data_IF_519696847189
#
_entry.id   IF_519696847189
#
_cell.length_a   1.000
_cell.length_b   1.000
_cell.length_c   1.000
_cell.angle_alpha   90.00
_cell.angle_beta   90.00
_cell.angle_gamma   90.00
#
_symmetry.space_group_name_H-M   'P 1'
#
loop_
_entity.id
_entity.type
_entity.pdbx_description
1 polymer ?
#
# COMPACT_ATOMS: atom_id res chain seq x y z
N UNK A 1 13.99 -10.32 8.89
CA UNK A 1 12.50 -10.25 9.21
C UNK A 1 12.37 -10.81 7.72
N UNK A 2 10.82 -11.78 7.74
CA UNK A 2 10.57 -12.05 6.32
C UNK A 2 9.79 -11.22 5.46
N UNK A 3 10.11 -11.88 4.32
CA UNK A 3 9.17 -10.69 3.49
C UNK A 3 7.50 -10.90 3.87
N UNK A 4 7.11 -12.18 4.59
CA UNK A 4 6.03 -12.21 5.09
C UNK A 4 5.64 -11.47 6.03
N UNK A 5 6.78 -10.97 6.84
CA UNK A 5 6.22 -10.25 8.51
C UNK A 5 6.13 -8.85 7.49
N UNK A 6 6.89 -8.41 6.61
CA UNK A 6 7.21 -7.02 6.26
C UNK A 6 5.31 -6.74 5.36
N UNK A 7 5.23 -7.58 5.31
CA UNK A 7 3.32 -7.49 4.18
C UNK A 7 2.90 -7.38 5.72
N UNK A 8 2.57 -7.95 6.52
CA UNK A 8 2.21 -8.02 7.52
C UNK A 8 2.08 -7.16 8.35
N UNK A 9 2.86 -6.25 8.83
CA UNK A 9 3.58 -5.23 9.38
C UNK A 9 3.01 -3.80 8.52
N UNK A 10 3.29 -3.67 7.22
CA UNK A 10 2.76 -2.67 6.40
C UNK A 10 1.37 -3.26 6.68
N UNK A 11 0.50 -3.93 6.42
CA UNK A 11 -0.93 -4.11 6.91
C UNK A 11 -1.53 -3.70 7.99
N UNK A 12 -1.45 -4.34 8.53
CA UNK A 12 -1.16 -3.47 10.42
C UNK A 12 -1.16 -2.44 10.49
N UNK A 13 0.33 -1.42 9.80
CA UNK A 13 0.43 -0.08 10.09
C UNK A 13 -0.50 0.78 9.05
N UNK A 14 -0.96 0.36 8.37
CA UNK A 14 -1.96 1.20 7.26
C UNK A 14 -3.30 1.28 8.19
N UNK A 15 -4.12 -0.02 9.34
CA UNK A 15 -4.93 0.23 9.79
C UNK A 15 -5.11 0.26 10.83
N UNK A 16 -3.69 0.97 11.60
CA UNK A 16 -3.13 1.73 12.47
C UNK A 16 -3.55 2.79 12.65
N UNK A 17 -4.07 3.32 11.02
CA UNK A 17 -4.74 4.87 11.16
C UNK A 17 -3.49 6.12 11.43
N UNK A 18 -2.11 5.47 11.60
CA UNK A 18 -1.06 6.70 11.53
C UNK A 18 0.13 6.43 10.25
N UNK A 19 0.46 7.59 9.92
CA UNK A 19 0.83 7.89 8.67
C UNK A 19 2.65 7.74 9.29
N UNK A 20 2.67 8.09 10.42
CA UNK A 20 4.47 7.14 10.82
C UNK A 20 4.53 6.05 10.67
N UNK A 21 3.59 5.23 11.27
CA UNK A 21 3.96 3.95 11.43
C UNK A 21 3.95 3.11 9.56
N UNK A 22 3.24 3.82 9.22
CA UNK A 22 3.39 3.11 8.28
C UNK A 22 4.64 3.71 7.06
N UNK A 23 5.26 4.68 6.60
CA UNK A 23 6.19 5.51 6.64
C UNK A 23 7.46 4.94 6.98
N UNK A 24 7.58 4.18 8.28
CA UNK A 24 8.30 3.48 9.51
C UNK A 24 8.53 2.12 8.15
N UNK A 25 7.96 1.51 7.74
CA UNK A 25 7.83 0.58 6.55
C UNK A 25 8.74 0.63 5.33
N UNK A 26 8.79 1.77 5.35
CA UNK A 26 9.71 1.92 4.12
C UNK A 26 11.44 2.42 4.27
N UNK A 27 12.63 1.62 3.16
CA UNK A 27 13.46 2.57 3.40
C UNK A 27 13.39 4.08 3.45
N UNK A 28 14.82 4.79 3.54
CA UNK A 28 15.19 6.12 3.11
C UNK A 28 15.18 6.28 2.23
N UNK A 29 15.29 5.28 0.80
CA UNK A 29 16.01 5.78 -0.35
C UNK A 29 14.38 4.83 -1.61
N UNK A 30 13.18 4.99 -0.68
CA UNK A 30 12.12 3.97 -1.38
C UNK A 30 12.02 4.46 -2.19
N UNK A 31 11.78 3.49 -3.47
CA UNK A 31 11.11 3.99 -4.67
C UNK A 31 9.94 3.28 -5.11
N UNK A 32 8.74 4.49 -5.48
CA UNK A 32 7.56 3.96 -6.08
C UNK A 32 7.37 4.24 -7.43
N UNK A 33 6.85 3.00 -8.33
CA UNK A 33 6.45 2.61 -9.77
C UNK A 33 5.11 2.72 -9.87
N UNK A 34 4.51 3.31 -10.30
CA UNK A 34 2.99 3.35 -11.14
C UNK A 34 2.79 2.98 -12.25
N UNK A 35 3.11 2.21 -12.78
CA UNK A 35 3.20 2.03 -14.96
C UNK A 35 1.99 2.52 -15.49
N UNK A 36 1.01 2.57 -15.09
CA UNK A 36 -0.37 2.94 -15.74
C UNK A 36 0.06 4.59 -15.72
N UNK A 37 0.54 5.25 -14.92
CA UNK A 37 0.47 6.19 -14.31
C UNK A 37 2.04 7.11 -14.01
N UNK A 38 3.07 6.68 -15.05
CA UNK A 38 4.23 7.39 -15.27
C UNK A 38 4.59 8.16 -14.17
N UNK A 39 4.00 9.14 -14.34
CA UNK A 39 3.79 10.81 -13.54
C UNK A 39 3.82 11.06 -12.03
N UNK A 40 2.62 10.03 -11.60
CA UNK A 40 2.40 9.44 -10.53
C UNK A 40 3.84 8.70 -9.66
N UNK A 41 4.92 8.51 -10.65
CA UNK A 41 5.99 7.40 -9.67
C UNK A 41 6.94 8.82 -8.60
N UNK A 42 7.37 8.35 -7.51
CA UNK A 42 8.11 9.10 -6.54
C UNK A 42 9.19 8.19 -5.93
N UNK A 43 9.92 9.07 -5.23
CA UNK A 43 10.97 8.48 -3.94
C UNK A 43 11.03 8.89 -2.89
N UNK A 44 11.80 8.43 -1.64
CA UNK A 44 11.98 8.69 -0.61
C UNK A 44 11.18 8.03 0.20
N UNK A 45 11.01 8.06 1.41
CA UNK A 45 10.07 7.86 3.11
C UNK A 45 9.17 8.76 2.98
N UNK A 46 10.33 10.15 2.78
CA UNK A 46 9.56 11.15 3.80
C UNK A 46 8.54 11.30 2.42
N UNK A 47 8.22 11.31 1.20
CA UNK A 47 7.38 11.03 0.11
C UNK A 47 6.06 10.22 0.60
N UNK A 48 6.13 8.88 0.91
CA UNK A 48 5.51 8.20 1.36
C UNK A 48 4.95 8.34 2.99
N UNK A 49 5.60 9.59 3.79
CA UNK A 49 4.83 10.08 4.77
C UNK A 49 3.80 11.61 4.74
N UNK A 50 4.27 11.62 3.53
CA UNK A 50 3.26 12.91 2.73
C UNK A 50 1.88 13.09 2.26
N UNK A 51 2.62 11.45 1.68
CA UNK A 51 1.09 10.77 0.87
C UNK A 51 0.16 9.83 1.61
N UNK A 52 0.74 9.31 2.72
CA UNK A 52 -0.38 8.63 3.80
C UNK A 52 -0.71 9.72 4.71
N UNK A 53 -0.55 10.49 5.18
CA UNK A 53 -1.17 11.83 6.04
C UNK A 53 -1.92 12.21 5.43
N UNK A 54 -1.52 13.03 3.67
CA UNK A 54 -2.60 13.42 2.66
C UNK A 54 -4.17 12.18 2.45
N UNK A 55 -3.62 11.03 2.49
CA UNK A 55 -4.51 9.85 2.72
C UNK A 55 -5.50 9.67 3.81
N UNK A 56 -4.80 9.53 4.53
CA UNK A 56 -5.91 9.49 6.62
C UNK A 56 -6.27 10.47 6.77
N UNK A 57 -5.98 11.61 5.93
CA UNK A 57 -7.07 13.21 6.46
C UNK A 57 -7.82 13.21 5.57
N UNK A 58 -7.59 12.31 4.26
CA UNK A 58 -9.28 12.50 3.58
C UNK A 58 -10.20 11.05 3.95
N UNK A 59 -9.18 10.20 4.42
CA UNK A 59 -10.03 8.46 4.39
C UNK A 59 -9.85 8.49 5.87
N UNK A 60 -10.07 8.58 7.38
CA UNK A 60 -9.75 8.61 8.48
C UNK A 60 -9.98 7.14 8.89
N UNK A 61 -11.05 6.49 8.45
CA UNK A 61 -11.25 4.79 8.97
C UNK A 61 -10.89 4.14 7.65
N UNK A 62 -9.67 3.94 6.90
CA UNK A 62 -9.29 3.43 6.20
C UNK A 62 -9.12 2.10 5.96
N UNK A 63 -9.48 1.04 5.58
CA UNK A 63 -8.95 -0.23 6.12
C UNK A 63 -8.06 -1.28 5.11
N UNK A 64 -7.40 -1.37 4.90
CA UNK A 64 -6.58 -2.29 3.91
C UNK A 64 -6.81 -4.11 4.54
N UNK A 65 -6.71 -4.54 3.46
CA UNK A 65 -6.99 -6.23 3.40
C UNK A 65 -5.41 -6.61 2.17
N UNK A 66 -5.12 -7.55 2.99
CA UNK A 66 -4.07 -8.58 1.65
C UNK A 66 -5.09 -9.68 1.46
N UNK A 67 -5.37 -9.86 0.42
CA UNK A 67 -6.24 -10.51 -0.74
C UNK A 67 -5.51 -11.91 -0.96
N UNK A 68 -4.34 -11.88 -1.79
CA UNK A 68 -3.69 -12.75 -1.73
C UNK A 68 -2.20 -12.36 -1.89
N UNK A 69 -1.37 -13.53 -1.72
CA UNK A 69 0.54 -13.24 -2.11
C UNK A 69 1.02 -14.13 -2.65
N UNK A 70 2.40 -14.15 -3.07
CA UNK A 70 3.33 -15.01 -3.70
C UNK A 70 4.77 -14.49 -3.00
N UNK A 71 5.81 -15.40 -2.76
CA UNK A 71 6.89 -15.04 -3.03
C UNK A 71 7.67 -15.33 -3.84
N UNK A 72 8.43 -14.72 -4.49
CA UNK A 72 9.47 -15.09 -5.63
C UNK A 72 10.49 -14.38 -6.17
N UNK A 73 11.87 -15.14 -5.71
CA UNK A 73 12.94 -14.67 -5.25
C UNK A 73 12.70 -13.49 -3.82
N UNK A 74 13.41 -12.33 -4.48
CA UNK A 74 13.26 -11.57 -3.57
C UNK A 74 11.96 -10.48 -3.47
N UNK A 75 11.40 -11.26 -4.69
CA UNK A 75 9.60 -9.94 -4.65
C UNK A 75 9.14 -10.96 -4.13
N UNK A 76 7.57 -9.68 -3.55
CA UNK A 76 6.58 -10.01 -2.72
C UNK A 76 5.33 -9.66 -3.75
N UNK A 77 5.01 -10.67 -4.11
CA UNK A 77 3.76 -10.25 -4.78
C UNK A 77 2.44 -10.28 -3.91
N UNK A 78 1.50 -9.37 -3.88
CA UNK A 78 0.76 -8.82 -2.90
C UNK A 78 -0.48 -8.35 -3.49
N UNK A 79 -2.00 -8.86 -3.59
CA UNK A 79 -3.21 -8.48 -3.85
C UNK A 79 -3.78 -7.50 -2.76
N UNK A 80 -4.21 -5.93 -2.68
CA UNK A 80 -4.48 -5.64 -2.21
C UNK A 80 -5.89 -5.00 -2.14
N UNK A 81 -7.08 -5.49 -0.90
CA UNK A 81 -8.06 -4.12 -0.60
C UNK A 81 -8.09 -3.19 -0.20
N UNK A 82 -8.15 -1.83 -0.33
CA UNK A 82 -8.18 -0.75 0.48
C UNK A 82 -9.90 0.23 0.77
N UNK A 83 -10.69 -0.25 1.68
CA UNK A 83 -11.21 1.09 1.21
C UNK A 83 -11.66 1.93 2.67
N UNK A 84 -12.22 3.37 2.46
CA UNK A 84 -12.37 4.11 3.21
C UNK A 84 -13.73 5.42 2.72
N UNK A 85 -14.32 6.19 4.19
CA UNK A 85 -15.20 6.95 3.81
C UNK A 85 -14.49 8.56 3.73
N UNK A 86 -14.65 9.28 2.60
CA UNK A 86 -14.25 10.69 3.04
C UNK A 86 -14.96 11.04 3.86
N UNK A 87 -14.84 12.39 4.64
CA UNK A 87 -15.24 13.30 5.29
C UNK A 87 -17.00 13.41 5.13
N UNK A 88 -16.77 13.85 3.54
CA UNK A 88 -18.05 14.01 2.82
C UNK A 88 -19.00 12.70 2.94
N UNK A 89 -18.70 11.84 3.53
CA UNK A 89 -19.56 10.42 3.25
C UNK A 89 -19.51 9.68 2.42
N UNK A 90 -18.37 9.86 1.31
CA UNK A 90 -18.74 9.07 0.26
C UNK A 90 -17.40 7.83 -0.16
N UNK A 91 -17.51 6.98 0.08
CA UNK A 91 -17.23 5.86 0.23
C UNK A 91 -16.16 5.30 -1.19
N UNK A 92 -15.14 5.04 -0.88
CA UNK A 92 -13.78 4.85 -1.68
C UNK A 92 -13.22 3.24 -1.64
N UNK A 93 -13.17 2.55 -2.98
CA UNK A 93 -12.47 1.28 -2.45
C UNK A 93 -11.23 1.45 -3.85
N UNK A 94 -10.01 0.79 -3.51
CA UNK A 94 -9.05 0.20 -4.25
C UNK A 94 -9.05 -0.95 -3.84
N UNK A 95 -8.60 -1.29 -5.26
CA UNK A 95 -8.12 -2.85 -5.39
C UNK A 95 -7.48 -3.48 -6.30
N UNK A 96 -5.90 -4.29 -6.35
CA UNK A 96 -5.53 -4.27 -7.16
C UNK A 96 -4.09 -5.10 -6.66
N UNK A 97 -3.13 -5.30 -7.68
CA UNK A 97 -1.56 -5.97 -7.11
C UNK A 97 -0.56 -4.83 -7.03
N UNK A 98 0.37 -5.28 -5.93
CA UNK A 98 1.27 -4.56 -5.70
C UNK A 98 2.80 -5.81 -5.47
N UNK A 99 3.65 -5.32 -6.34
CA UNK A 99 5.02 -6.30 -6.39
C UNK A 99 6.09 -5.27 -5.73
N UNK A 100 6.85 -5.79 -4.62
CA UNK A 100 7.76 -4.79 -3.41
C UNK A 100 8.67 -5.68 -3.48
N UNK A 101 10.01 -4.90 -3.26
CA UNK A 101 11.19 -5.43 -2.90
C UNK A 101 11.19 -4.95 -0.75
N UNK A 102 12.14 -6.03 -0.18
CA UNK A 102 12.97 -5.41 1.23
C UNK A 102 14.56 -5.17 1.10
N UNK A 103 14.48 -4.71 2.31
CA UNK A 103 15.88 -5.03 2.59
C UNK A 103 15.94 -6.02 3.80
N UNK A 104 17.26 -6.41 4.06
CA UNK A 104 17.52 -7.17 5.16
C UNK A 104 17.04 -6.95 6.37
N UNK A 105 16.89 -5.87 6.52
CA UNK A 105 15.73 -5.34 8.12
C UNK A 105 14.06 -5.98 7.41
N UNK A 106 13.68 -5.82 6.42
CA UNK A 106 12.31 -6.12 6.17
C UNK A 106 11.87 -4.51 5.47
N UNK A 107 13.07 -3.59 5.48
CA UNK A 107 11.60 -2.28 4.95
C UNK A 107 11.55 -2.34 3.18
N UNK A 108 10.32 -1.61 3.35
CA UNK A 108 10.35 -1.95 1.63
C UNK A 108 11.75 -0.45 0.83
N UNK A 109 11.82 -1.25 -0.01
CA UNK A 109 13.28 -0.43 -0.89
C UNK A 109 12.65 -0.14 -2.55
N UNK A 110 12.04 -1.06 -2.66
CA UNK A 110 10.96 -0.54 -3.94
C UNK A 110 9.81 -1.04 -3.67
N UNK A 111 8.79 -0.39 -4.67
CA UNK A 111 7.45 -1.17 -5.12
C UNK A 111 6.73 -0.64 -6.06
N UNK A 112 5.94 -1.48 -6.99
CA UNK A 112 5.26 -1.02 -8.08
C UNK A 112 4.04 -1.59 -8.14
N UNK A 113 2.52 -0.06 -8.27
CA UNK A 113 1.26 -0.57 -7.94
C UNK A 113 0.50 -0.74 -9.14
N UNK A 114 -0.22 -1.39 -9.25
CA UNK A 114 -1.36 -1.51 -10.35
C UNK A 114 -2.83 -1.75 -9.63
N UNK A 115 -3.06 -0.72 -8.52
CA UNK A 115 -4.25 -0.81 -7.39
C UNK A 115 -5.19 0.64 -8.01
N UNK A 116 -6.30 0.20 -8.75
CA UNK A 116 -7.47 1.45 -9.34
C UNK A 116 -8.20 0.97 -8.49
N UNK A 117 -9.18 1.70 -8.79
CA UNK A 117 -10.80 2.36 -7.82
C UNK A 117 -11.56 1.15 -8.42
N UNK A 118 -12.12 0.76 -7.41
CA UNK A 118 -13.15 -0.11 -7.42
C UNK A 118 -14.54 0.61 -7.96
N UNK A 119 -15.04 0.00 -9.02
CA UNK A 119 -16.23 -0.20 -9.28
C UNK A 119 -17.24 -0.70 -8.61
N UNK A 120 -18.61 0.40 -8.19
CA UNK A 120 -19.52 -0.19 -6.90
C UNK A 120 -20.16 -1.78 -7.68
N UNK A 121 -19.39 -2.50 -8.14
CA UNK A 121 -19.94 -4.20 -8.40
C UNK A 121 -18.91 -4.91 -7.68
N UNK A 122 -19.41 -5.90 -6.69
CA UNK A 122 -18.33 -6.70 -5.78
C UNK A 122 -17.82 -7.75 -6.83
N UNK A 123 -17.01 -7.98 -6.72
CA UNK A 123 -15.69 -8.56 -6.78
C UNK A 123 -15.98 -10.42 -6.27
N UNK A 124 -16.67 -10.52 -7.17
CA UNK A 124 -17.19 -12.18 -7.20
C UNK A 124 -16.15 -13.16 -6.66
N UNK A 125 -15.90 -13.31 -6.14
CA UNK A 125 -15.27 -14.55 -5.67
C UNK A 125 -15.21 -15.90 -6.69
N UNK A 126 -14.89 -15.69 -7.51
CA UNK A 126 -14.27 -17.34 -8.24
C UNK A 126 -13.82 -18.44 -7.11
#
# INVERSE_FOLDING_TARGET
MTDLDALTKLEAAINSHDANSVAACFSADYVSETPHHPSRNFEGRATVLRNWTAILSRFPNLTARVLRRAITGDEVWSEWAMDGTAGDGTSAGIVGPVIWRTDSNGLVTWARFYLEPATDEPIRPS
#
